data_IF_783341527273
#
_entry.id   IF_783341527273
#
_cell.length_a   1.000
_cell.length_b   1.000
_cell.length_c   1.000
_cell.angle_alpha   90.00
_cell.angle_beta   90.00
_cell.angle_gamma   90.00
#
_symmetry.space_group_name_H-M   'P 1'
#
loop_
_entity.id
_entity.type
_entity.pdbx_description
1 polymer ?
#
# COMPACT_ATOMS: atom_id res chain seq x y z
N UNK A 1 -54.82 -31.97 3.52
CA UNK A 1 -53.57 -32.89 3.45
C UNK A 1 -52.54 -32.15 2.62
N UNK A 2 -51.60 -32.09 3.27
CA UNK A 2 -50.16 -32.21 2.64
C UNK A 2 -49.66 -33.36 2.56
N UNK A 3 -49.71 -34.12 1.54
CA UNK A 3 -49.14 -35.57 1.66
C UNK A 3 -47.35 -34.83 1.66
N UNK A 4 -47.38 -35.96 2.61
CA UNK A 4 -45.70 -36.11 3.02
C UNK A 4 -44.79 -36.67 2.09
N UNK A 5 -43.92 -36.23 1.29
CA UNK A 5 -42.94 -36.61 0.32
C UNK A 5 -42.52 -38.01 0.59
N UNK A 6 -42.46 -39.40 -0.34
CA UNK A 6 -41.90 -40.53 0.07
C UNK A 6 -40.63 -40.40 0.42
N UNK A 7 -40.51 -41.54 1.77
CA UNK A 7 -39.04 -41.85 2.27
C UNK A 7 -37.85 -41.43 1.29
N UNK A 8 -37.72 -42.32 0.36
CA UNK A 8 -36.69 -42.24 -1.14
C UNK A 8 -36.11 -40.70 -1.56
N UNK A 9 -37.35 -39.73 -1.13
CA UNK A 9 -36.75 -37.89 -1.73
C UNK A 9 -36.39 -38.21 -0.44
N UNK A 10 -36.49 -38.04 0.83
CA UNK A 10 -36.23 -37.57 1.77
C UNK A 10 -34.28 -37.50 2.25
N UNK A 11 -34.11 -39.08 1.66
CA UNK A 11 -33.04 -39.77 1.82
C UNK A 11 -32.29 -38.54 0.77
N UNK A 12 -32.67 -39.07 -0.57
CA UNK A 12 -32.02 -38.07 -1.75
C UNK A 12 -31.62 -36.99 -1.07
N UNK A 13 -32.69 -35.85 -1.07
CA UNK A 13 -32.60 -34.38 -0.54
C UNK A 13 -31.13 -34.57 0.89
N UNK A 14 -31.60 -35.30 1.59
CA UNK A 14 -30.12 -35.40 3.02
C UNK A 14 -28.77 -35.92 2.30
N UNK A 15 -28.54 -36.69 1.24
CA UNK A 15 -27.42 -36.83 0.59
C UNK A 15 -26.64 -35.71 0.19
N UNK A 16 -27.96 -35.45 -0.99
CA UNK A 16 -27.44 -33.86 -1.76
C UNK A 16 -26.56 -32.66 -1.06
N UNK A 17 -27.24 -32.70 0.51
CA UNK A 17 -26.86 -31.44 0.71
C UNK A 17 -25.77 -31.92 1.95
N UNK A 18 -25.61 -32.78 2.17
CA UNK A 18 -24.85 -33.43 3.18
C UNK A 18 -23.24 -33.29 2.31
N UNK A 19 -23.30 -33.72 1.22
CA UNK A 19 -22.17 -33.63 -0.17
C UNK A 19 -21.55 -31.73 -0.28
N UNK A 20 -22.85 -30.99 -0.75
CA UNK A 20 -22.96 -29.59 -0.80
C UNK A 20 -22.21 -29.16 0.32
N UNK A 21 -22.64 -29.51 1.59
CA UNK A 21 -21.56 -29.01 2.54
C UNK A 21 -20.20 -29.28 2.96
N UNK A 22 -20.17 -30.52 2.10
CA UNK A 22 -18.62 -31.40 2.53
C UNK A 22 -17.55 -30.65 1.04
N UNK A 23 -18.65 -30.45 -0.01
CA UNK A 23 -17.81 -29.96 -0.87
C UNK A 23 -17.39 -28.04 -0.79
N UNK A 24 -18.89 -27.79 -0.13
CA UNK A 24 -17.67 -26.00 -0.03
C UNK A 24 -17.16 -26.12 1.38
N UNK A 25 -16.95 -26.88 2.37
CA UNK A 25 -16.40 -26.76 3.32
C UNK A 25 -15.12 -27.13 3.37
N UNK A 26 -14.40 -28.11 1.71
CA UNK A 26 -13.40 -28.61 1.63
C UNK A 26 -12.50 -27.46 -0.02
N UNK A 27 -13.60 -26.69 -0.16
CA UNK A 27 -12.97 -25.64 -1.62
C UNK A 27 -13.31 -24.55 -0.89
N UNK A 28 -14.22 -23.88 -0.13
CA UNK A 28 -14.26 -22.28 0.21
C UNK A 28 -12.92 -22.21 1.41
N UNK A 29 -11.82 -23.00 2.04
CA UNK A 29 -11.03 -22.12 2.80
C UNK A 29 -9.30 -22.11 1.45
N UNK A 30 -10.19 -22.41 0.58
CA UNK A 30 -8.74 -22.09 -0.31
C UNK A 30 -9.07 -20.68 -1.27
N UNK A 31 -10.22 -20.78 -2.10
CA UNK A 31 -10.66 -19.12 -1.96
C UNK A 31 -10.46 -18.24 -1.16
N UNK A 32 -10.62 -18.41 0.01
CA UNK A 32 -10.73 -17.58 1.20
C UNK A 32 -9.82 -17.32 1.46
N UNK A 33 -8.29 -18.44 2.02
CA UNK A 33 -6.92 -18.30 1.92
C UNK A 33 -6.13 -17.61 1.11
N UNK A 34 -6.56 -17.43 -0.32
CA UNK A 34 -5.32 -16.49 -1.64
C UNK A 34 -6.51 -15.36 -1.53
N UNK A 35 -7.59 -15.13 -1.47
CA UNK A 35 -8.36 -13.29 -1.33
C UNK A 35 -7.79 -12.87 0.14
N UNK A 36 -7.61 -13.66 1.17
CA UNK A 36 -6.87 -12.98 2.33
C UNK A 36 -5.27 -12.90 1.68
N UNK A 37 -4.51 -13.43 0.89
CA UNK A 37 -3.60 -13.22 0.55
C UNK A 37 -3.19 -11.86 -0.12
N UNK A 38 -4.23 -11.92 -1.24
CA UNK A 38 -4.12 -11.10 -2.10
C UNK A 38 -4.52 -9.20 -1.50
N UNK A 39 -5.68 -9.68 -0.79
CA UNK A 39 -5.61 -8.19 0.24
C UNK A 39 -4.64 -8.03 1.20
N UNK A 40 -3.81 -8.48 1.83
CA UNK A 40 -2.24 -8.38 2.07
C UNK A 40 -1.41 -8.08 1.56
N UNK A 41 -1.08 -8.67 0.27
CA UNK A 41 -0.28 -7.56 -0.39
C UNK A 41 -0.91 -6.99 -1.15
N UNK A 42 -1.88 -6.05 -0.96
CA UNK A 42 -2.48 -5.29 -1.72
C UNK A 42 -2.24 -3.89 -0.44
N UNK A 43 -2.37 -4.04 0.62
CA UNK A 43 -2.47 -3.64 1.88
C UNK A 43 -0.87 -2.64 2.04
N UNK A 44 0.19 -3.72 2.19
CA UNK A 44 1.73 -3.21 2.07
C UNK A 44 2.09 -2.48 0.90
N UNK A 45 1.26 -1.67 -0.20
CA UNK A 45 1.77 -1.21 -1.10
C UNK A 45 1.79 0.41 -1.22
N UNK A 46 2.50 1.17 -1.72
CA UNK A 46 2.61 2.79 -1.02
C UNK A 46 1.93 3.09 -2.20
N UNK A 47 1.06 2.95 -3.41
CA UNK A 47 0.10 3.03 -3.67
C UNK A 47 -1.26 1.81 -3.63
N UNK A 48 -1.55 1.83 -2.71
CA UNK A 48 -3.39 1.47 -2.38
C UNK A 48 -4.38 1.73 -3.29
N UNK A 49 -4.41 2.83 -3.92
CA UNK A 49 -5.45 3.50 -5.16
C UNK A 49 -5.25 2.51 -6.28
N UNK A 50 -4.40 2.75 -6.93
CA UNK A 50 -4.11 2.12 -8.32
C UNK A 50 -4.48 0.46 -7.59
N UNK A 51 -3.59 -0.38 -6.82
CA UNK A 51 -3.72 -1.76 -6.63
C UNK A 51 -4.92 -1.97 -6.38
N UNK A 52 -5.98 -1.46 -6.05
CA UNK A 52 -7.52 -1.97 -5.36
C UNK A 52 -8.16 -1.07 -6.84
N UNK A 53 -7.63 -0.39 -7.88
CA UNK A 53 -8.85 -0.51 -8.93
C UNK A 53 -8.03 -2.34 -9.84
N UNK A 54 -6.22 -2.25 -9.89
CA UNK A 54 -6.69 -3.56 -10.37
C UNK A 54 -7.08 -4.92 -10.02
N UNK A 55 -6.81 -5.11 -8.39
CA UNK A 55 -8.54 -6.07 -8.22
C UNK A 55 -9.21 -6.21 -8.35
N UNK A 56 -9.90 -4.66 -8.67
CA UNK A 56 -11.51 -4.83 -8.74
C UNK A 56 -11.34 -5.10 -10.42
N UNK A 57 -10.65 -5.22 -11.19
CA UNK A 57 -10.64 -5.36 -12.74
C UNK A 57 -10.43 -6.59 -12.75
N UNK A 58 -9.73 -7.68 -12.05
CA UNK A 58 -9.46 -8.65 -11.60
C UNK A 58 -10.53 -9.29 -11.31
N UNK A 59 -11.21 -8.97 -10.12
CA UNK A 59 -12.21 -9.79 -9.85
C UNK A 59 -13.15 -10.07 -10.81
N UNK A 60 -13.57 -8.66 -11.67
CA UNK A 60 -14.61 -8.70 -12.47
C UNK A 60 -14.49 -10.04 -13.58
N UNK A 61 -13.37 -9.91 -14.05
CA UNK A 61 -12.54 -11.03 -14.96
C UNK A 61 -12.71 -11.79 -14.72
N UNK A 62 -12.23 -12.60 -13.67
CA UNK A 62 -12.09 -13.55 -13.13
C UNK A 62 -13.63 -14.63 -12.58
N UNK A 63 -14.75 -13.65 -12.05
CA UNK A 63 -15.62 -13.79 -11.83
C UNK A 63 -16.43 -13.91 -13.33
N UNK A 64 -16.34 -13.47 -14.34
CA UNK A 64 -16.97 -13.63 -15.51
C UNK A 64 -16.58 -15.21 -15.68
N UNK A 65 -15.23 -15.53 -16.31
CA UNK A 65 -14.53 -16.58 -16.32
C UNK A 65 -15.28 -18.03 -15.61
N UNK A 66 -15.02 -17.42 -14.58
CA UNK A 66 -15.60 -18.51 -13.40
C UNK A 66 -17.55 -18.44 -13.96
N UNK A 67 -17.90 -17.86 -13.83
CA UNK A 67 -19.59 -17.64 -14.73
C UNK A 67 -19.63 -18.50 -15.79
N UNK A 68 -18.81 -18.05 -17.23
CA UNK A 68 -18.81 -19.04 -18.15
C UNK A 68 -18.73 -20.14 -18.16
N UNK A 69 -17.48 -20.49 -17.35
CA UNK A 69 -17.03 -22.01 -16.82
C UNK A 69 -18.23 -22.60 -16.23
N UNK A 70 -18.80 -22.22 -15.14
CA UNK A 70 -19.80 -22.69 -14.66
C UNK A 70 -20.62 -22.54 -15.86
N UNK A 71 -21.55 -22.19 -16.54
CA UNK A 71 -22.81 -22.10 -17.50
C UNK A 71 -22.50 -22.90 -18.66
N UNK A 72 -20.86 -22.98 -19.45
CA UNK A 72 -20.81 -23.68 -20.82
C UNK A 72 -19.88 -25.31 -20.34
N UNK A 73 -19.24 -25.20 -19.63
CA UNK A 73 -18.20 -26.06 -19.20
C UNK A 73 -18.96 -27.26 -18.22
N UNK A 74 -19.90 -27.15 -17.56
CA UNK A 74 -20.52 -27.46 -15.99
C UNK A 74 -19.53 -28.43 -15.56
N UNK A 75 -18.33 -28.00 -14.86
CA UNK A 75 -17.21 -28.78 -13.83
C UNK A 75 -17.61 -29.73 -13.27
N UNK A 76 -18.42 -29.53 -12.39
CA UNK A 76 -18.79 -29.78 -11.02
C UNK A 76 -19.05 -31.22 -11.29
N UNK A 77 -19.95 -31.76 -12.06
CA UNK A 77 -20.40 -33.00 -12.15
C UNK A 77 -19.33 -33.89 -12.68
N UNK A 78 -18.55 -33.56 -13.56
CA UNK A 78 -17.10 -33.91 -13.86
C UNK A 78 -16.20 -34.32 -12.84
N UNK A 79 -15.68 -32.97 -12.49
CA UNK A 79 -14.95 -33.33 -11.32
C UNK A 79 -15.01 -33.61 -9.74
N UNK A 80 -16.69 -33.72 -9.97
CA UNK A 80 -17.05 -34.65 -8.85
C UNK A 80 -16.85 -36.40 -8.63
N UNK A 81 -17.35 -36.23 -10.33
CA UNK A 81 -17.42 -38.02 -10.42
C UNK A 81 -15.95 -38.74 -10.43
N UNK A 82 -15.39 -37.67 -11.37
CA UNK A 82 -13.45 -38.41 -11.41
C UNK A 82 -13.08 -38.81 -9.56
N UNK A 83 -13.19 -37.40 -8.80
CA UNK A 83 -12.69 -37.83 -7.38
C UNK A 83 -13.42 -39.06 -6.77
N UNK A 84 -14.64 -39.07 -7.20
CA UNK A 84 -15.73 -40.14 -6.41
C UNK A 84 -14.74 -41.84 -6.92
N UNK A 85 -14.41 -41.65 -8.22
CA UNK A 85 -14.20 -42.54 -9.13
C UNK A 85 -12.89 -42.78 -8.71
N UNK A 86 -11.96 -42.19 -8.37
CA UNK A 86 -10.39 -42.45 -7.34
C UNK A 86 -11.06 -42.70 -6.35
N UNK A 87 -11.41 -42.46 -5.48
CA UNK A 87 -11.67 -43.33 -4.21
C UNK A 87 -12.35 -44.02 -3.83
N UNK A 88 -13.24 -44.34 -4.79
CA UNK A 88 -14.01 -45.75 -5.17
C UNK A 88 -12.87 -46.87 -5.43
N UNK A 89 -11.79 -46.42 -6.85
CA UNK A 89 -10.97 -47.47 -7.30
C UNK A 89 -9.68 -47.53 -5.71
N UNK A 90 -9.60 -46.64 -5.09
CA UNK A 90 -8.44 -47.28 -3.66
C UNK A 90 -7.68 -46.00 -5.01
N UNK A 91 -7.59 -45.42 -5.72
CA UNK A 91 -6.43 -44.31 -6.44
C UNK A 91 -6.85 -42.69 -5.86
N UNK A 92 -6.12 -42.67 -4.38
CA UNK A 92 -5.64 -41.61 -3.45
C UNK A 92 -4.94 -40.78 -4.83
N UNK A 93 -4.01 -41.02 -5.56
CA UNK A 93 -3.91 -39.73 -6.27
C UNK A 93 -4.34 -38.97 -7.39
N UNK A 94 -5.03 -39.82 -8.07
CA UNK A 94 -6.44 -39.31 -9.13
C UNK A 94 -7.24 -38.59 -8.48
N UNK A 95 -7.65 -38.85 -7.52
CA UNK A 95 -8.68 -38.19 -6.51
C UNK A 95 -7.89 -36.91 -5.82
N UNK A 96 -6.69 -36.50 -5.28
CA UNK A 96 -6.05 -35.55 -4.81
C UNK A 96 -6.01 -34.52 -6.66
N UNK A 97 -5.19 -35.72 -7.81
CA UNK A 97 -5.38 -34.42 -8.54
C UNK A 97 -6.08 -33.59 -9.05
N UNK A 98 -7.70 -34.48 -8.95
CA UNK A 98 -8.92 -33.56 -9.30
C UNK A 98 -9.54 -32.98 -8.22
N UNK A 99 -9.41 -33.22 -7.43
CA UNK A 99 -9.19 -31.85 -5.96
C UNK A 99 -8.66 -30.75 -6.18
N UNK A 100 -7.33 -30.85 -6.60
CA UNK A 100 -6.67 -29.66 -6.81
C UNK A 100 -7.36 -28.86 -8.20
N UNK A 101 -8.10 -29.73 -8.97
CA UNK A 101 -8.75 -28.99 -10.50
C UNK A 101 -9.98 -28.28 -10.38
N UNK A 102 -10.13 -28.75 -9.06
CA UNK A 102 -11.91 -27.91 -7.98
C UNK A 102 -11.06 -26.71 -7.21
N UNK A 103 -9.89 -27.13 -6.61
CA UNK A 103 -9.16 -25.60 -6.29
C UNK A 103 -9.14 -24.68 -7.06
N UNK A 104 -8.17 -25.14 -8.26
CA UNK A 104 -8.02 -24.54 -8.91
C UNK A 104 -9.14 -23.72 -9.66
N UNK A 105 -9.89 -24.37 -10.03
CA UNK A 105 -11.38 -23.54 -10.61
C UNK A 105 -12.04 -22.85 -9.62
N UNK A 106 -11.97 -23.26 -8.29
CA UNK A 106 -12.60 -21.72 -7.36
C UNK A 106 -11.62 -20.79 -6.92
N UNK A 107 -9.92 -20.71 -7.37
CA UNK A 107 -9.06 -19.64 -6.97
C UNK A 107 -9.26 -18.56 -7.90
N UNK A 108 -10.69 -18.73 -9.03
CA UNK A 108 -10.63 -17.30 -9.71
C UNK A 108 -11.72 -16.65 -8.77
N UNK A 109 -12.49 -17.41 -7.81
CA UNK A 109 -13.09 -16.56 -6.62
C UNK A 109 -12.53 -15.99 -5.65
N UNK A 110 -11.15 -16.36 -5.49
CA UNK A 110 -10.10 -15.51 -4.57
C UNK A 110 -10.13 -13.36 -4.75
N UNK A 111 -10.22 -13.05 -5.58
CA UNK A 111 -10.05 -11.97 -6.10
C UNK A 111 -11.80 -11.20 -5.49
N UNK A 112 -12.63 -11.71 -5.50
CA UNK A 112 -14.32 -11.23 -5.06
C UNK A 112 -14.01 -11.50 -3.67
N UNK A 113 -13.02 -12.31 -3.13
CA UNK A 113 -13.08 -12.68 -2.07
C UNK A 113 -12.68 -11.58 -0.87
N UNK A 114 -11.24 -11.32 -1.81
CA UNK A 114 -10.65 -10.00 -1.56
C UNK A 114 -11.26 -8.72 -1.36
N UNK A 115 -11.92 -8.49 -2.35
CA UNK A 115 -13.08 -7.44 -2.47
C UNK A 115 -13.89 -7.22 -1.02
N UNK A 116 -14.98 -8.29 -1.05
CA UNK A 116 -15.54 -8.90 -0.13
C UNK A 116 -15.11 -8.22 1.83
N UNK A 117 -13.40 -9.22 1.98
CA UNK A 117 -12.83 -9.06 2.78
C UNK A 117 -13.05 -7.27 3.02
N UNK A 118 -12.40 -6.91 2.17
CA UNK A 118 -12.17 -5.23 1.87
C UNK A 118 -13.23 -4.36 2.63
N UNK A 119 -14.58 -5.06 1.64
CA UNK A 119 -15.34 -4.32 1.92
C UNK A 119 -16.39 -4.36 3.89
N UNK A 120 -15.87 -5.56 4.26
CA UNK A 120 -16.64 -6.52 5.67
C UNK A 120 -15.59 -5.88 6.98
N UNK A 121 -14.09 -5.49 6.39
CA UNK A 121 -13.37 -5.01 7.23
C UNK A 121 -13.00 -3.71 6.67
N UNK A 122 -13.62 -2.60 7.09
CA UNK A 122 -13.34 -1.16 6.64
C UNK A 122 -12.50 -1.14 7.78
N UNK A 123 -11.01 -1.15 7.11
CA UNK A 123 -10.15 -1.13 7.69
C UNK A 123 -9.80 0.11 8.80
N UNK A 124 -10.10 0.16 9.91
CA UNK A 124 -10.27 0.94 10.45
C UNK A 124 -8.58 1.96 10.30
N UNK A 125 -8.26 2.46 8.99
CA UNK A 125 -7.17 3.43 9.36
C UNK A 125 -8.41 4.89 8.77
N UNK A 126 -9.35 5.08 10.06
CA UNK A 126 -9.77 6.69 10.08
C UNK A 126 -8.63 7.18 10.83
N UNK A 127 -7.65 7.63 10.15
CA UNK A 127 -6.14 8.41 10.60
C UNK A 127 -7.06 9.36 11.77
N UNK A 128 -6.85 9.12 13.21
CA UNK A 128 -7.07 9.91 14.19
C UNK A 128 -6.80 11.07 14.21
N UNK A 129 -6.71 11.90 13.92
CA UNK A 129 -6.14 13.46 13.87
C UNK A 129 -5.88 13.59 15.09
N UNK A 130 -5.17 13.88 16.00
CA UNK A 130 -5.12 13.73 17.44
C UNK A 130 -4.98 15.48 17.04
N UNK A 131 -5.66 16.38 18.01
CA UNK A 131 -5.17 17.47 17.62
C UNK A 131 -4.48 17.62 18.62
N UNK A 132 -3.69 18.42 18.22
CA UNK A 132 -2.65 18.63 19.17
C UNK A 132 -2.74 19.82 19.61
N UNK A 133 -2.57 19.97 21.12
CA UNK A 133 -2.62 20.74 21.98
C UNK A 133 -1.47 21.71 21.75
N UNK A 134 -2.03 22.87 21.53
CA UNK A 134 -1.62 24.39 21.30
C UNK A 134 -0.47 24.53 22.44
N UNK A 135 0.51 24.00 22.36
CA UNK A 135 1.91 24.03 23.46
C UNK A 135 2.34 25.54 23.23
N UNK A 136 2.12 26.17 24.20
CA UNK A 136 3.13 27.45 24.94
C UNK A 136 2.77 28.81 24.12
N UNK A 137 2.39 29.57 25.63
CA UNK A 137 2.43 31.26 25.64
C UNK A 137 3.56 32.05 25.01
N UNK A 138 3.40 33.20 24.37
CA UNK A 138 4.61 33.84 23.99
C UNK A 138 5.44 34.43 24.30
N UNK A 139 5.65 33.99 25.83
CA UNK A 139 6.75 34.61 26.48
C UNK A 139 8.12 33.74 26.95
N UNK A 140 7.78 32.58 27.04
CA UNK A 140 9.02 31.46 26.56
C UNK A 140 9.72 30.70 25.40
N UNK A 141 9.00 31.91 24.35
CA UNK A 141 10.04 31.47 22.80
C UNK A 141 11.33 31.94 22.75
N UNK A 142 11.47 33.21 23.30
CA UNK A 142 13.32 33.85 23.09
C UNK A 142 14.36 32.85 24.04
N UNK A 143 14.28 32.40 24.92
CA UNK A 143 15.10 31.94 25.60
C UNK A 143 15.27 30.59 24.74
N UNK A 144 14.36 29.29 24.63
CA UNK A 144 14.13 28.43 23.82
C UNK A 144 14.78 28.47 22.54
N UNK A 145 14.59 30.16 21.63
CA UNK A 145 14.89 30.09 20.78
C UNK A 145 16.52 30.33 20.68
N UNK A 146 17.14 30.87 21.32
CA UNK A 146 18.84 30.96 21.69
C UNK A 146 19.62 29.32 22.00
N UNK A 147 18.48 28.40 23.00
CA UNK A 147 19.20 27.52 23.16
C UNK A 147 19.13 26.30 22.12
N UNK A 148 17.83 26.43 21.20
CA UNK A 148 17.87 25.31 19.65
C UNK A 148 18.58 25.79 18.66
N UNK A 149 18.77 26.95 18.45
CA UNK A 149 19.54 27.36 17.72
C UNK A 149 20.74 26.83 17.80
N UNK A 150 21.77 26.74 19.14
CA UNK A 150 22.93 26.35 19.18
C UNK A 150 23.10 24.93 19.24
N UNK A 151 21.82 24.36 19.89
CA UNK A 151 21.90 22.25 19.59
C UNK A 151 21.20 22.21 18.17
N UNK A 152 20.83 22.72 17.32
CA UNK A 152 21.07 22.44 15.85
C UNK A 152 22.38 22.49 15.09
N UNK A 153 22.87 23.63 15.40
CA UNK A 153 24.40 23.82 14.69
C UNK A 153 25.40 22.65 15.33
N UNK A 154 25.47 22.25 16.42
CA UNK A 154 26.33 21.26 17.12
C UNK A 154 26.00 19.82 15.81
N UNK A 155 24.55 19.49 15.91
CA UNK A 155 24.37 18.34 15.63
C UNK A 155 24.61 18.23 14.22
N UNK A 156 23.72 19.41 13.47
CA UNK A 156 23.87 19.52 11.85
C UNK A 156 25.29 19.35 11.47
N UNK A 157 26.06 20.41 12.17
CA UNK A 157 27.71 20.48 11.34
C UNK A 157 28.40 18.75 11.43
N UNK A 158 28.11 18.09 12.31
CA UNK A 158 28.59 16.55 12.63
C UNK A 158 28.23 15.73 11.06
N UNK A 159 26.73 15.76 11.55
CA UNK A 159 26.08 14.82 10.11
C UNK A 159 26.90 15.34 8.54
N UNK A 160 26.95 16.80 8.41
CA UNK A 160 27.05 17.34 7.25
C UNK A 160 28.79 17.13 6.50
N UNK A 161 29.54 16.53 7.70
CA UNK A 161 30.89 16.78 7.30
C UNK A 161 31.17 15.56 6.60
N UNK A 162 30.92 15.75 5.01
CA UNK A 162 30.91 15.18 3.98
C UNK A 162 29.79 14.72 3.21
N UNK A 163 28.35 15.29 3.02
CA UNK A 163 27.94 15.61 2.51
C UNK A 163 28.38 16.97 1.42
N UNK A 164 28.06 15.88 0.32
CA UNK A 164 28.53 17.39 -0.85
C UNK A 164 27.37 18.21 -0.97
N UNK A 165 27.36 19.54 -1.13
CA UNK A 165 26.40 20.19 -1.37
C UNK A 165 25.94 20.26 -3.16
N UNK A 166 26.91 20.15 -4.15
CA UNK A 166 26.74 19.99 -5.22
C UNK A 166 27.19 18.90 -6.11
N UNK A 167 26.62 18.15 -6.79
CA UNK A 167 27.38 16.67 -7.59
C UNK A 167 26.84 17.03 -8.85
N UNK A 168 27.96 17.21 -10.48
CA UNK A 168 27.73 17.44 -11.22
C UNK A 168 27.25 18.59 -11.65
N UNK A 169 27.07 19.46 -11.12
CA UNK A 169 26.63 20.79 -11.35
C UNK A 169 25.09 20.66 -10.60
N UNK A 170 24.83 19.94 -10.19
CA UNK A 170 23.33 19.49 -9.27
C UNK A 170 23.33 19.83 -7.89
N UNK A 171 22.38 20.39 -7.05
CA UNK A 171 22.34 20.58 -5.74
C UNK A 171 21.38 19.38 -4.99
N UNK A 172 22.53 18.57 -3.87
CA UNK A 172 22.48 17.38 -3.58
C UNK A 172 21.37 17.82 -2.56
N UNK A 173 20.31 16.75 -2.22
CA UNK A 173 19.71 16.93 -1.69
C UNK A 173 19.53 15.97 0.01
N UNK A 174 19.32 14.49 -0.07
CA UNK A 174 19.74 13.70 0.42
C UNK A 174 20.54 12.37 0.12
N UNK A 175 20.78 11.27 0.65
CA UNK A 175 21.13 10.08 -0.18
C UNK A 175 19.37 9.57 -0.01
N UNK A 176 19.11 8.74 -1.48
CA UNK A 176 18.34 8.18 -1.56
C UNK A 176 17.83 6.87 -0.88
N UNK A 177 16.37 6.90 -0.08
CA UNK A 177 15.84 5.61 0.40
C UNK A 177 15.28 4.37 -0.62
N UNK A 178 14.95 4.67 -1.09
CA UNK A 178 14.20 4.09 -2.38
C UNK A 178 13.16 4.81 -3.53
N UNK A 179 12.55 4.17 -4.21
CA UNK A 179 11.97 5.36 -5.37
C UNK A 179 12.03 5.00 -6.96
N UNK A 180 11.52 6.04 -8.07
CA UNK A 180 11.50 5.43 -9.51
C UNK A 180 12.78 6.40 -10.12
N UNK A 181 13.17 7.82 -8.98
CA UNK A 181 13.85 8.87 -9.41
C UNK A 181 15.83 8.31 -9.95
N UNK A 182 16.33 7.29 -10.20
CA UNK A 182 17.08 6.54 -10.27
C UNK A 182 17.95 7.69 -10.70
N UNK A 183 17.47 8.11 -11.99
CA UNK A 183 18.48 9.02 -12.64
C UNK A 183 18.56 10.90 -12.44
N UNK A 184 18.12 10.43 -11.30
CA UNK A 184 18.51 11.76 -10.06
C UNK A 184 19.24 11.29 -8.86
N UNK A 185 20.32 9.81 -9.27
CA UNK A 185 21.06 9.58 -8.18
C UNK A 185 22.39 9.91 -8.60
N UNK A 186 23.23 10.41 -8.64
CA UNK A 186 24.87 10.82 -8.79
C UNK A 186 25.92 10.39 -7.20
N UNK A 187 26.80 9.06 -7.70
CA UNK A 187 27.17 9.08 -6.68
C UNK A 187 26.71 8.37 -5.50
N UNK A 188 25.73 8.17 -5.65
CA UNK A 188 24.70 7.46 -4.10
C UNK A 188 24.63 8.37 -3.58
N UNK A 189 24.01 10.00 -3.89
CA UNK A 189 23.77 11.07 -3.66
C UNK A 189 22.47 11.46 -4.55
N UNK A 190 20.99 11.44 -3.73
CA UNK A 190 19.96 12.22 -4.90
C UNK A 190 20.18 13.77 -4.82
N UNK A 191 20.19 14.12 -6.19
CA UNK A 191 20.56 15.60 -6.76
C UNK A 191 19.03 15.71 -7.51
N UNK A 192 19.14 17.23 -7.19
CA UNK A 192 17.61 17.70 -7.73
C UNK A 192 17.85 18.87 -8.86
N UNK A 193 17.91 18.61 -10.45
CA UNK A 193 18.62 18.72 -11.06
C UNK A 193 17.90 20.44 -11.72
N UNK A 194 18.59 21.44 -12.34
CA UNK A 194 17.83 22.61 -12.44
C UNK A 194 16.76 22.51 -13.70
N UNK A 195 17.10 21.67 -14.71
CA UNK A 195 15.71 21.51 -15.46
C UNK A 195 14.13 21.13 -15.16
N UNK A 196 14.59 20.88 -13.82
CA UNK A 196 13.32 20.12 -12.76
C UNK A 196 12.41 20.79 -12.42
N UNK A 197 13.10 22.07 -11.94
CA UNK A 197 12.61 23.27 -11.24
C UNK A 197 11.30 23.90 -11.69
N UNK A 198 11.66 23.66 -13.65
CA UNK A 198 10.16 24.66 -13.81
C UNK A 198 8.87 23.45 -14.07
N UNK A 199 9.12 22.60 -13.73
CA UNK A 199 7.82 20.98 -13.67
C UNK A 199 7.15 21.27 -12.33
N UNK A 200 7.28 22.21 -11.26
CA UNK A 200 6.42 22.18 -10.36
C UNK A 200 6.86 20.40 -8.96
N UNK A 201 6.62 21.29 -7.99
CA UNK A 201 6.87 19.94 -7.13
C UNK A 201 6.19 19.46 -5.98
N UNK A 202 6.03 18.12 -5.93
CA UNK A 202 5.02 18.13 -4.35
C UNK A 202 5.79 16.96 -4.05
N UNK A 203 5.53 17.63 -2.03
CA UNK A 203 6.49 16.90 -1.10
C UNK A 203 5.52 16.36 -0.70
N UNK A 204 5.05 15.16 -0.54
CA UNK A 204 4.19 14.26 0.46
C UNK A 204 4.57 13.35 1.61
N UNK A 205 3.92 13.58 2.69
CA UNK A 205 4.24 12.74 3.96
C UNK A 205 3.93 12.67 5.19
N UNK A 206 3.62 11.75 5.68
CA UNK A 206 2.97 11.93 6.86
C UNK A 206 3.89 13.28 7.93
N UNK A 207 3.36 13.08 9.28
CA UNK A 207 3.47 14.01 9.91
C UNK A 207 4.64 13.60 10.36
N UNK A 208 6.07 14.53 10.88
CA UNK A 208 7.12 14.35 11.12
C UNK A 208 8.25 13.49 10.31
N UNK A 209 7.91 13.11 8.97
CA UNK A 209 8.66 12.42 8.39
C UNK A 209 9.75 12.96 7.39
N UNK A 210 9.88 14.35 7.66
CA UNK A 210 10.77 15.72 7.62
C UNK A 210 10.56 16.24 6.25
N UNK A 211 9.23 16.72 5.49
CA UNK A 211 8.52 17.42 4.45
C UNK A 211 8.78 18.98 4.89
N UNK A 212 9.49 19.42 5.95
CA UNK A 212 9.41 20.76 6.15
C UNK A 212 10.95 20.58 6.28
N UNK A 213 12.14 20.16 6.23
CA UNK A 213 13.29 19.98 6.22
C UNK A 213 13.87 19.79 4.88
N UNK A 214 13.39 18.68 4.34
CA UNK A 214 13.59 18.57 3.00
C UNK A 214 13.00 19.82 1.68
N UNK A 215 11.71 20.16 2.04
CA UNK A 215 11.70 22.07 1.65
C UNK A 215 13.02 23.27 1.79
N UNK A 216 12.66 23.22 3.39
CA UNK A 216 14.08 23.69 3.32
C UNK A 216 15.63 23.16 2.30
N UNK A 217 15.86 22.43 2.41
CA UNK A 217 16.98 21.92 1.74
C UNK A 217 16.59 22.39 0.13
N UNK A 218 15.55 22.29 -0.33
CA UNK A 218 15.47 22.35 -1.89
C UNK A 218 15.47 24.41 -1.91
N UNK A 219 15.19 24.45 -0.85
CA UNK A 219 15.07 26.11 -0.64
C UNK A 219 16.47 26.90 -0.54
N UNK A 220 17.27 25.96 0.32
CA UNK A 220 18.75 26.64 0.51
C UNK A 220 19.63 26.15 -1.08
N UNK A 221 19.21 25.07 -2.22
CA UNK A 221 20.11 24.83 -2.99
C UNK A 221 19.73 25.62 -4.34
N UNK A 222 18.05 25.96 -4.36
CA UNK A 222 17.93 26.97 -4.98
C UNK A 222 18.29 28.52 -5.04
N UNK A 223 18.15 28.69 -3.93
CA UNK A 223 19.59 30.33 -3.52
C UNK A 223 20.44 29.99 -3.70
N UNK A 224 21.37 29.32 -3.27
CA UNK A 224 22.73 28.92 -2.83
C UNK A 224 23.45 28.43 -4.54
N UNK A 225 23.15 27.59 -4.63
CA UNK A 225 23.81 26.76 -5.98
C UNK A 225 22.84 27.58 -7.09
N UNK A 226 21.87 27.64 -7.20
CA UNK A 226 20.82 27.94 -9.05
C UNK A 226 20.69 29.42 -8.51
N UNK A 227 21.08 29.88 -7.51
CA UNK A 227 21.12 31.90 -7.39
C UNK A 227 19.41 32.05 -7.71
N UNK A 228 18.60 31.82 -7.69
CA UNK A 228 16.82 32.15 -7.45
C UNK A 228 16.92 32.79 -6.60
N UNK A 229 15.92 33.47 -6.26
CA UNK A 229 14.63 34.40 -5.42
C UNK A 229 14.38 33.11 -4.91
N UNK A 230 13.95 32.77 -3.50
CA UNK A 230 13.25 32.00 -3.27
C UNK A 230 12.09 32.71 -2.43
N UNK A 231 10.72 32.22 -2.80
CA UNK A 231 9.55 33.54 -1.53
C UNK A 231 9.06 32.08 -0.95
N UNK A 232 9.13 32.15 0.57
CA UNK A 232 8.48 31.29 1.44
C UNK A 232 7.34 31.48 1.98
N UNK A 233 6.11 30.24 1.85
CA UNK A 233 4.79 30.89 2.08
C UNK A 233 4.68 29.79 3.49
N UNK A 234 4.46 30.21 4.58
CA UNK A 234 4.57 29.32 5.89
C UNK A 234 2.84 29.31 6.75
N UNK A 235 1.95 28.42 5.71
CA UNK A 235 0.63 28.21 5.76
C UNK A 235 0.18 27.58 7.51
N UNK A 236 1.51 27.42 8.46
CA UNK A 236 1.17 26.84 9.73
C UNK A 236 1.51 27.74 10.95
N UNK A 237 2.49 28.75 10.49
CA UNK A 237 2.43 29.63 11.66
C UNK A 237 3.57 29.00 12.18
N UNK A 238 4.27 28.08 11.71
CA UNK A 238 5.11 27.23 13.14
C UNK A 238 6.77 28.52 12.73
N UNK A 239 7.28 28.53 14.09
CA UNK A 239 7.90 29.78 14.29
C UNK A 239 9.48 29.11 14.23
N UNK A 240 9.30 27.49 14.25
CA UNK A 240 10.77 26.76 14.51
C UNK A 240 10.92 26.77 13.34
N UNK A 241 9.93 26.72 11.91
CA UNK A 241 10.01 26.12 10.37
C UNK A 241 10.35 27.54 10.10
N UNK A 242 10.22 28.65 10.36
CA UNK A 242 10.37 29.82 9.83
C UNK A 242 11.97 30.24 10.40
N UNK A 243 12.34 30.35 11.21
CA UNK A 243 13.46 30.49 11.80
C UNK A 243 14.15 29.53 11.24
N UNK A 244 14.53 28.39 10.83
CA UNK A 244 15.30 27.40 10.10
C UNK A 244 15.40 27.69 8.65
N UNK A 245 13.95 28.53 8.34
CA UNK A 245 14.19 28.66 7.13
C UNK A 245 15.22 30.21 6.64
N UNK A 246 15.13 31.04 7.74
CA UNK A 246 15.72 32.66 7.92
C UNK A 246 17.18 32.20 7.79
N UNK A 247 17.25 31.23 8.74
CA UNK A 247 18.67 30.58 9.22
C UNK A 247 19.40 29.78 7.58
N UNK A 248 18.47 29.40 7.13
CA UNK A 248 19.54 28.36 5.84
C UNK A 248 19.29 29.46 4.49
N UNK A 249 18.23 30.80 4.55
CA UNK A 249 18.75 31.43 3.61
C UNK A 249 19.97 32.78 4.11
N UNK A 250 20.11 32.89 5.20
CA UNK A 250 21.30 33.38 5.68
C UNK A 250 22.61 32.33 5.39
N UNK A 251 22.71 31.60 5.17
CA UNK A 251 23.56 30.33 5.13
C UNK A 251 23.73 30.52 3.30
N UNK A 252 22.91 30.94 2.99
CA UNK A 252 22.96 30.31 1.23
C UNK A 252 23.53 31.84 0.24
N UNK A 253 23.65 32.83 0.98
CA UNK A 253 24.08 33.71 0.63
C UNK A 253 22.88 35.86 0.20
#
# INVERSE_FOLDING_TARGET
MLTQPPRSVQVVRKTIYVVVLAALGITAPFALGLGLLIRRASGESWDYKERWRGVWAFAVLCALIYGLMFRFLHPYPFLFSEILLGLRAHNLGRAVEWMGGLWFYHSLLAPVVALLCEGLIPTTRRVTMIPRQSLSSPGETRAQEHLLARGFHRIGDQLLAGFPEQLGGHGTVGRPLGGSLWQWVVDGFFVFPLYTLIYHAVVAGQSGTGKSELLRRIAYMDAKIYHMKVIWVDGKGDWKDAAGFKLAMQKAG
#
